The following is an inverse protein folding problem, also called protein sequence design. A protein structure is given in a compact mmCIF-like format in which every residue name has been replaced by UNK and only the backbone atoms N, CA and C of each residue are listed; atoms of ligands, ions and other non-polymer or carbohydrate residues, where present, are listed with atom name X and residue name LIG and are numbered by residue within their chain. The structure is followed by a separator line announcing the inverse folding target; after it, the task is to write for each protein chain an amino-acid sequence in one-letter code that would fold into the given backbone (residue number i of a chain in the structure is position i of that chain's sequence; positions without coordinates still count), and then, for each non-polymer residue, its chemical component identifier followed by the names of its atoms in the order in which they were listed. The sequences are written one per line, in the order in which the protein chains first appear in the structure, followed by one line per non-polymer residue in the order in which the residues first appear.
data_IF_819486320023
#
_entry.id   IF_819486320023
#
_cell.length_a   1.000
_cell.length_b   1.000
_cell.length_c   1.000
_cell.angle_alpha   90.00
_cell.angle_beta   90.00
_cell.angle_gamma   90.00
#
_symmetry.space_group_name_H-M   'P 1'
#
loop_
_entity.id
_entity.type
_entity.pdbx_description
1 polymer ?
#
# COMPACT_ATOMS: atom_id res chain seq x y z
N UNK A 1 -13.39 30.52 -17.72
CA UNK A 1 -14.15 29.35 -17.45
C UNK A 1 -13.05 28.22 -17.37
N UNK A 2 -13.89 27.31 -16.56
CA UNK A 2 -13.01 26.36 -15.87
C UNK A 2 -12.13 25.16 -15.96
N UNK A 3 -10.79 25.31 -16.26
CA UNK A 3 -10.08 23.83 -16.26
C UNK A 3 -10.07 23.02 -15.49
N UNK A 4 -10.66 23.06 -14.50
CA UNK A 4 -11.31 22.52 -13.24
C UNK A 4 -12.05 21.24 -13.96
N UNK A 5 -13.06 21.20 -14.84
CA UNK A 5 -13.91 20.51 -15.91
C UNK A 5 -13.33 19.20 -16.72
N UNK A 6 -12.18 19.88 -17.28
CA UNK A 6 -11.47 19.20 -18.07
C UNK A 6 -10.80 18.30 -17.35
N UNK A 7 -10.12 18.04 -16.31
CA UNK A 7 -9.00 17.25 -15.35
C UNK A 7 -10.25 16.34 -15.30
N UNK A 8 -11.42 16.32 -14.73
CA UNK A 8 -12.39 15.71 -14.47
C UNK A 8 -12.78 14.46 -15.14
N UNK A 9 -12.98 15.05 -16.82
CA UNK A 9 -13.21 13.92 -18.02
C UNK A 9 -12.55 12.93 -18.35
N UNK A 10 -11.09 13.42 -18.37
CA UNK A 10 -10.27 12.10 -18.16
C UNK A 10 -10.18 10.86 -17.75
N UNK A 11 -10.47 10.88 -16.58
CA UNK A 11 -10.49 9.58 -15.24
C UNK A 11 -11.83 9.79 -14.73
N UNK A 12 -12.73 9.29 -14.84
CA UNK A 12 -13.98 9.70 -13.58
C UNK A 12 -14.28 8.53 -12.61
N UNK A 13 -13.11 7.31 -12.45
CA UNK A 13 -12.87 6.99 -11.37
C UNK A 13 -11.94 7.55 -10.59
N UNK A 14 -10.58 7.91 -10.53
CA UNK A 14 -9.63 8.56 -10.43
C UNK A 14 -10.34 9.63 -10.06
N UNK A 15 -11.04 10.46 -10.35
CA UNK A 15 -12.18 11.38 -9.84
C UNK A 15 -12.97 11.32 -8.34
N UNK A 16 -13.46 10.26 -8.49
CA UNK A 16 -14.33 9.87 -7.60
C UNK A 16 -13.28 9.39 -5.84
N UNK A 17 -12.41 8.70 -6.01
CA UNK A 17 -11.34 8.61 -5.53
C UNK A 17 -10.44 9.62 -4.44
N UNK A 18 -10.13 10.46 -5.38
CA UNK A 18 -9.55 12.20 -5.37
C UNK A 18 -10.42 12.81 -4.53
N UNK A 19 -11.61 12.95 -5.19
CA UNK A 19 -12.80 13.36 -4.31
C UNK A 19 -13.23 13.55 -2.88
N UNK A 20 -12.73 12.03 -2.64
CA UNK A 20 -13.37 11.04 -1.29
C UNK A 20 -12.32 11.00 -0.40
N UNK A 21 -10.46 12.01 -0.89
CA UNK A 21 -9.65 11.47 -0.45
C UNK A 21 -9.67 12.69 1.17
N UNK A 22 -10.54 12.98 1.62
CA UNK A 22 -10.17 13.75 3.39
C UNK A 22 -9.30 13.33 3.78
N UNK A 23 -8.32 13.81 4.35
CA UNK A 23 -7.24 13.36 4.87
C UNK A 23 -7.52 13.78 6.51
N UNK A 24 -7.60 12.37 7.56
CA UNK A 24 -8.37 12.83 8.84
C UNK A 24 -7.60 13.38 9.46
N UNK A 25 -8.46 14.67 9.57
CA UNK A 25 -8.30 15.67 10.25
C UNK A 25 -7.73 15.46 11.67
N UNK A 26 -8.22 14.08 12.73
CA UNK A 26 -7.08 13.90 13.50
C UNK A 26 -6.13 13.08 13.51
N UNK A 27 -5.51 13.13 12.45
CA UNK A 27 -3.95 12.45 11.82
C UNK A 27 -3.45 13.84 11.77
N UNK A 28 -1.94 13.49 12.99
CA UNK A 28 -1.56 14.61 13.52
C UNK A 28 -0.17 15.08 11.80
N UNK A 29 -0.03 14.34 11.37
CA UNK A 29 0.69 14.38 10.08
C UNK A 29 0.32 14.86 9.00
N UNK A 30 -1.17 14.55 8.53
CA UNK A 30 -1.73 14.22 7.45
C UNK A 30 -1.88 15.53 6.72
N UNK A 31 -2.40 16.80 7.69
CA UNK A 31 -2.54 17.97 6.88
C UNK A 31 -1.30 18.98 6.64
N UNK A 32 0.26 18.22 7.30
CA UNK A 32 1.25 18.72 6.84
C UNK A 32 1.62 18.23 5.63
N UNK A 33 1.89 16.96 5.55
CA UNK A 33 1.91 16.32 4.22
C UNK A 33 1.32 16.76 3.27
N UNK A 34 -0.27 16.84 3.17
CA UNK A 34 -1.11 17.31 2.19
C UNK A 34 -0.31 18.98 1.61
N UNK A 35 -0.10 19.66 2.81
CA UNK A 35 0.16 21.30 2.18
C UNK A 35 1.62 21.12 1.46
N UNK A 36 2.60 19.86 1.98
CA UNK A 36 3.48 20.27 1.29
C UNK A 36 3.48 19.13 -0.15
N UNK A 37 2.50 18.46 -0.69
CA UNK A 37 2.48 18.21 -1.77
C UNK A 37 1.57 19.21 -2.90
N UNK A 38 0.56 19.57 -2.14
CA UNK A 38 -0.14 20.61 -2.81
C UNK A 38 0.87 21.94 -3.41
N UNK A 39 1.93 22.19 -2.16
CA UNK A 39 2.89 22.86 -2.92
C UNK A 39 3.89 22.84 -4.19
N UNK A 40 4.45 21.34 -4.26
CA UNK A 40 5.18 20.79 -5.09
C UNK A 40 4.32 20.55 -6.64
N UNK A 41 2.86 20.82 -6.33
CA UNK A 41 2.27 20.47 -7.66
C UNK A 41 1.92 22.28 -7.76
N UNK A 42 1.81 22.92 -7.35
CA UNK A 42 2.19 23.95 -7.33
C UNK A 42 3.03 25.01 -8.28
N UNK A 43 4.07 23.78 -7.49
CA UNK A 43 5.77 24.69 -8.03
C UNK A 43 5.66 23.86 -9.61
N UNK A 44 5.07 22.78 -9.79
CA UNK A 44 5.04 21.86 -10.95
C UNK A 44 4.63 22.52 -12.14
N UNK A 45 3.48 23.19 -11.87
CA UNK A 45 2.50 23.41 -12.88
C UNK A 45 3.06 24.79 -13.02
N UNK A 46 3.47 26.09 -12.70
CA UNK A 46 4.12 26.98 -12.63
C UNK A 46 5.59 26.48 -13.83
N UNK A 47 6.10 25.81 -13.30
CA UNK A 47 7.31 25.62 -14.30
C UNK A 47 7.20 24.71 -15.59
N UNK A 48 5.95 24.22 -15.63
CA UNK A 48 5.07 23.77 -16.77
C UNK A 48 4.67 24.86 -17.86
N UNK A 49 3.98 25.90 -16.84
CA UNK A 49 3.73 27.03 -17.70
C UNK A 49 4.47 27.98 -18.21
N UNK A 50 6.17 27.99 -18.12
CA UNK A 50 6.84 29.00 -17.55
C UNK A 50 7.55 28.40 -18.96
N UNK A 51 7.44 26.85 -19.42
CA UNK A 51 7.99 26.56 -20.44
C UNK A 51 7.20 26.27 -21.86
N UNK A 52 5.87 26.43 -21.56
CA UNK A 52 4.98 26.87 -22.47
C UNK A 52 4.67 27.89 -23.69
N UNK A 53 5.40 29.33 -23.04
CA UNK A 53 5.46 30.53 -24.13
C UNK A 53 5.52 30.22 -25.08
N UNK A 54 6.25 28.97 -26.50
CA UNK A 54 6.74 28.78 -27.50
C UNK A 54 5.42 27.34 -28.04
N UNK A 55 4.87 27.24 -27.87
CA UNK A 55 4.21 25.94 -28.53
C UNK A 55 2.72 26.42 -28.59
N UNK A 56 1.72 26.37 -29.63
CA UNK A 56 0.53 26.67 -29.88
C UNK A 56 -0.26 25.31 -29.56
N UNK A 57 -1.56 25.55 -28.94
CA UNK A 57 -2.13 24.76 -28.64
C UNK A 57 -2.91 23.47 -29.21
N UNK A 58 -2.51 22.14 -28.72
CA UNK A 58 -3.54 21.02 -29.49
C UNK A 58 -3.48 20.43 -28.72
N UNK A 59 -4.82 19.42 -28.34
CA UNK A 59 -4.94 18.70 -27.20
C UNK A 59 -4.40 17.27 -27.41
N UNK A 60 -3.31 16.93 -27.08
CA UNK A 60 -3.21 15.85 -27.07
C UNK A 60 -3.80 15.14 -26.16
N UNK A 61 -4.72 14.37 -27.00
CA UNK A 61 -5.14 13.12 -25.81
C UNK A 61 -3.87 12.30 -25.61
N UNK A 62 -4.08 12.35 -24.23
CA UNK A 62 -2.74 12.76 -23.27
C UNK A 62 -2.74 11.11 -23.13
N UNK A 63 -1.47 10.69 -24.16
CA UNK A 63 -0.49 9.65 -23.79
C UNK A 63 0.45 9.94 -22.59
N UNK A 64 -0.37 9.61 -21.03
CA UNK A 64 0.74 9.95 -20.39
C UNK A 64 1.99 9.29 -20.49
N UNK A 65 3.10 10.37 -21.02
CA UNK A 65 4.60 9.81 -21.15
C UNK A 65 5.16 9.73 -19.70
N UNK A 66 5.18 8.61 -19.15
CA UNK A 66 5.85 8.38 -17.91
C UNK A 66 7.01 8.85 -18.02
N UNK A 67 7.26 9.95 -16.90
CA UNK A 67 8.66 10.76 -16.21
C UNK A 67 9.88 9.44 -16.06
N UNK A 68 10.99 9.45 -16.67
CA UNK A 68 11.87 8.54 -16.97
C UNK A 68 12.40 8.19 -15.32
N UNK A 69 12.20 7.28 -15.21
CA UNK A 69 11.79 6.31 -13.64
C UNK A 69 13.21 6.80 -12.99
N UNK A 70 13.31 7.21 -11.83
CA UNK A 70 14.75 7.12 -10.85
C UNK A 70 14.47 5.86 -10.22
N UNK A 71 13.73 5.37 -10.51
CA UNK A 71 13.96 3.87 -9.58
C UNK A 71 13.90 2.31 -10.94
N UNK A 72 15.23 2.10 -11.10
CA UNK A 72 15.33 1.10 -12.06
C UNK A 72 14.94 -0.55 -11.65
N UNK A 73 14.12 -0.84 -10.54
CA UNK A 73 13.59 -1.83 -10.01
C UNK A 73 12.05 -1.52 -10.31
N UNK A 74 11.61 -0.65 -10.37
CA UNK A 74 10.39 -0.09 -10.70
C UNK A 74 9.34 -1.56 -11.30
N UNK A 75 10.12 -1.98 -12.65
CA UNK A 75 8.56 -2.30 -13.82
C UNK A 75 8.73 -4.07 -12.84
N UNK A 76 10.03 -4.46 -12.34
CA UNK A 76 9.83 -5.13 -11.18
C UNK A 76 8.91 -5.40 -9.87
N UNK A 77 8.50 -4.42 -9.30
CA UNK A 77 8.01 -4.16 -8.36
C UNK A 77 6.88 -4.09 -9.03
N UNK A 78 6.30 -3.41 -10.06
CA UNK A 78 4.60 -3.47 -10.50
C UNK A 78 4.56 -4.86 -10.83
N UNK A 79 5.16 -5.53 -11.76
CA UNK A 79 4.65 -7.42 -12.09
C UNK A 79 5.05 -7.68 -10.72
N UNK A 80 5.25 -7.50 -9.19
CA UNK A 80 5.00 -8.50 -8.11
C UNK A 80 3.67 -8.21 -7.81
N UNK A 81 3.63 -6.68 -7.89
CA UNK A 81 1.76 -6.19 -7.25
C UNK A 81 1.07 -6.67 -8.07
N UNK A 82 1.33 -6.97 -9.60
CA UNK A 82 0.21 -7.96 -10.51
C UNK A 82 0.33 -9.29 -9.80
N UNK A 83 0.98 -9.90 -9.51
CA UNK A 83 1.25 -11.22 -9.36
C UNK A 83 1.69 -11.88 -10.08
N UNK A 84 2.86 -11.38 -11.22
CA UNK A 84 3.44 -12.09 -12.05
C UNK A 84 4.90 -12.39 -11.97
N UNK A 85 5.13 -12.34 -10.22
CA UNK A 85 6.27 -12.89 -9.91
C UNK A 85 6.37 -14.58 -9.88
N UNK A 86 7.75 -14.83 -9.00
CA UNK A 86 8.02 -16.61 -8.96
C UNK A 86 6.80 -16.60 -8.52
N UNK A 87 5.93 -18.17 -9.47
CA UNK A 87 5.33 -19.11 -8.63
C UNK A 87 5.24 -20.13 -7.96
N UNK A 88 4.77 -20.64 -7.42
CA UNK A 88 5.41 -21.97 -6.95
C UNK A 88 4.81 -22.91 -7.52
N UNK A 89 5.93 -24.29 -7.88
CA UNK A 89 5.84 -24.87 -9.16
C UNK A 89 4.22 -25.81 -8.33
N UNK A 90 3.46 -26.76 -8.99
CA UNK A 90 2.55 -27.37 -8.50
C UNK A 90 2.97 -28.60 -7.60
N UNK A 91 4.42 -29.08 -7.84
CA UNK A 91 4.58 -29.91 -7.07
C UNK A 91 5.46 -29.70 -5.41
N UNK A 92 5.76 -28.51 -5.52
CA UNK A 92 6.40 -27.22 -4.20
C UNK A 92 5.22 -27.00 -3.59
N UNK A 93 3.88 -26.84 -4.43
CA UNK A 93 2.71 -26.05 -3.94
C UNK A 93 2.09 -27.62 -2.64
N UNK A 94 2.22 -28.69 -3.17
CA UNK A 94 1.75 -29.65 -2.82
C UNK A 94 2.24 -30.46 -1.23
N UNK A 95 3.61 -29.17 -1.36
CA UNK A 95 4.56 -29.38 0.22
C UNK A 95 4.04 -28.38 1.22
N UNK A 96 3.08 -27.72 0.76
CA UNK A 96 2.65 -26.46 2.42
C UNK A 96 1.36 -27.35 2.86
N UNK A 97 1.26 -27.12 4.02
CA UNK A 97 0.62 -27.42 4.93
C UNK A 97 0.11 -26.32 6.21
N UNK A 98 -1.37 -26.48 5.94
CA UNK A 98 -2.30 -26.51 7.60
C UNK A 98 -2.20 -26.93 8.49
N UNK A 99 -1.59 -26.85 9.76
CA UNK A 99 -1.33 -27.26 11.36
C UNK A 99 -2.17 -26.24 12.59
N UNK A 100 -2.08 -27.11 13.36
CA UNK A 100 -2.25 -27.08 14.68
C UNK A 100 -0.88 -26.72 15.51
N UNK A 101 -0.87 -25.93 15.72
CA UNK A 101 0.77 -25.45 16.48
C UNK A 101 0.98 -25.58 18.03
N UNK A 102 1.74 -26.54 18.67
CA UNK A 102 1.29 -26.10 20.06
C UNK A 102 3.27 -25.95 20.43
N UNK A 103 3.58 -25.27 20.18
CA UNK A 103 4.35 -24.68 20.70
C UNK A 103 5.72 -25.26 21.67
N UNK A 104 6.01 -26.70 20.53
CA UNK A 104 6.48 -27.39 21.92
C UNK A 104 5.95 -27.84 23.11
N UNK A 105 5.14 -28.22 22.89
CA UNK A 105 4.06 -28.63 24.61
C UNK A 105 4.09 -27.15 25.60
N UNK A 106 4.08 -26.00 24.85
CA UNK A 106 3.55 -24.68 25.75
C UNK A 106 2.00 -24.97 26.31
N UNK A 107 1.93 -24.83 27.22
CA UNK A 107 0.71 -25.45 28.35
C UNK A 107 -0.72 -24.57 27.48
N UNK A 108 -0.43 -23.02 27.93
CA UNK A 108 -1.34 -22.22 27.26
C UNK A 108 -1.87 -22.77 25.20
N UNK A 109 -0.47 -23.43 24.75
CA UNK A 109 -0.95 -23.88 22.95
C UNK A 109 -1.37 -25.32 23.28
N UNK A 110 -1.68 -25.56 24.67
CA UNK A 110 -1.80 -27.56 24.39
C UNK A 110 -3.41 -27.18 24.43
N UNK A 111 -4.19 -26.01 25.07
CA UNK A 111 -5.59 -25.98 25.12
C UNK A 111 -6.10 -24.92 23.92
N UNK A 112 -4.90 -23.75 23.55
CA UNK A 112 -5.81 -23.14 22.29
C UNK A 112 -4.29 -22.82 21.43
N UNK A 113 -4.09 -23.68 20.62
CA UNK A 113 -2.96 -24.49 19.92
C UNK A 113 -2.87 -23.00 18.60
N UNK A 114 -1.82 -22.25 18.15
CA UNK A 114 -2.42 -21.66 16.70
C UNK A 114 -2.47 -22.16 15.07
N UNK A 115 -3.39 -21.40 14.66
CA UNK A 115 -3.28 -21.74 13.42
C UNK A 115 -2.52 -21.31 12.55
N UNK A 116 -1.50 -22.78 11.75
CA UNK A 116 -0.71 -21.94 11.51
C UNK A 116 -0.45 -22.40 9.53
N UNK A 117 -0.13 -22.08 8.73
CA UNK A 117 0.25 -22.23 6.95
C UNK A 117 1.21 -21.92 6.55
N UNK A 118 1.24 -22.96 6.09
CA UNK A 118 3.13 -22.89 5.35
C UNK A 118 2.69 -21.91 3.69
N UNK A 119 3.23 -20.85 3.45
CA UNK A 119 3.07 -19.77 2.56
C UNK A 119 3.91 -20.32 1.55
N UNK A 120 5.16 -20.54 1.95
CA UNK A 120 6.32 -20.24 1.12
C UNK A 120 7.49 -21.47 1.89
N UNK A 121 8.07 -22.28 0.46
CA UNK A 121 9.04 -24.04 0.90
C UNK A 121 10.42 -22.49 0.96
N UNK A 122 10.49 -22.14 0.35
CA UNK A 122 12.39 -21.52 0.27
C UNK A 122 12.53 -19.85 -0.09
N UNK A 123 12.61 -19.03 1.09
CA UNK A 123 12.46 -19.26 2.46
C UNK A 123 11.70 -19.84 2.90
N UNK A 124 11.40 -20.20 3.97
CA UNK A 124 9.99 -21.18 4.42
C UNK A 124 9.50 -20.21 5.34
N UNK A 125 8.19 -19.67 4.56
CA UNK A 125 7.30 -18.43 5.32
C UNK A 125 5.98 -19.20 6.08
N UNK A 126 5.83 -18.57 6.81
CA UNK A 126 4.90 -19.50 7.69
C UNK A 126 3.47 -18.15 8.53
N UNK A 127 2.60 -18.53 7.62
CA UNK A 127 1.26 -17.56 8.63
C UNK A 127 0.79 -18.54 9.58
N UNK A 128 0.22 -17.47 10.71
CA UNK A 128 -0.70 -17.79 11.67
C UNK A 128 -1.48 -16.91 11.42
N UNK A 129 -2.72 -17.61 11.75
CA UNK A 129 -3.99 -17.13 12.27
C UNK A 129 -4.90 -16.88 13.28
N UNK A 130 -5.50 -15.82 13.47
CA UNK A 130 -6.21 -15.58 14.49
C UNK A 130 -5.10 -15.53 16.50
N UNK A 131 -4.31 -15.16 16.11
CA UNK A 131 -3.44 -15.60 17.06
C UNK A 131 -3.41 -14.03 18.21
N UNK A 132 -4.18 -13.24 17.68
CA UNK A 132 -4.26 -11.65 18.79
C UNK A 132 -6.14 -11.74 18.43
N UNK A 133 -6.37 -10.83 19.43
CA UNK A 133 -8.32 -10.52 19.00
C UNK A 133 -8.29 -9.38 18.70
N UNK A 134 -8.71 -8.90 18.01
CA UNK A 134 -9.27 -7.14 17.40
C UNK A 134 -9.13 -6.13 18.68
N UNK A 135 -9.50 -6.62 19.94
CA UNK A 135 -9.37 -5.79 21.02
C UNK A 135 -7.80 -5.68 21.34
N UNK A 136 -6.78 -6.80 21.80
CA UNK A 136 -5.72 -6.66 22.12
C UNK A 136 -4.87 -6.07 20.40
N UNK A 137 -5.07 -5.78 19.25
CA UNK A 137 -5.01 -5.47 18.59
C UNK A 137 -4.77 -3.91 18.38
N UNK A 138 -5.99 -3.21 18.73
CA UNK A 138 -6.75 -2.08 19.33
C UNK A 138 -5.88 -1.06 20.31
N UNK A 139 -5.52 -2.14 21.12
CA UNK A 139 -5.19 -1.50 22.35
C UNK A 139 -3.26 -1.63 22.32
N UNK A 140 -2.68 -2.45 21.44
CA UNK A 140 -1.70 -2.43 21.20
C UNK A 140 -1.53 -1.15 20.24
N UNK A 141 -2.30 -0.91 19.37
CA UNK A 141 -2.27 0.00 18.58
C UNK A 141 -2.22 1.30 19.00
N UNK A 142 -2.74 1.97 20.44
CA UNK A 142 -2.95 2.77 21.03
C UNK A 142 -1.75 3.03 22.00
N UNK A 143 -1.12 1.56 22.11
CA UNK A 143 0.16 1.80 23.01
C UNK A 143 1.22 2.10 22.51
N UNK A 144 1.58 1.96 20.76
CA UNK A 144 2.42 1.62 19.86
C UNK A 144 2.36 3.38 19.62
N UNK A 145 1.38 4.32 19.07
CA UNK A 145 1.14 5.75 18.94
C UNK A 145 2.28 6.57 19.77
N UNK A 146 2.10 6.58 20.83
CA UNK A 146 2.80 7.51 21.48
C UNK A 146 4.44 7.00 21.32
N UNK A 147 5.01 5.83 20.99
CA UNK A 147 6.25 5.58 21.12
C UNK A 147 6.98 5.48 19.96
N UNK A 148 5.99 5.44 18.63
CA UNK A 148 6.36 4.83 17.47
C UNK A 148 6.07 5.76 16.06
N UNK A 149 6.39 6.56 16.02
CA UNK A 149 6.76 8.04 14.65
C UNK A 149 6.64 6.78 13.23
N UNK A 150 6.34 5.11 13.19
CA UNK A 150 6.44 4.44 12.01
C UNK A 150 6.03 3.10 12.03
N UNK A 151 4.87 3.43 12.51
CA UNK A 151 4.32 1.74 12.82
C UNK A 151 3.12 1.16 11.51
N UNK A 152 2.69 2.19 11.01
CA UNK A 152 1.37 1.71 10.51
C UNK A 152 1.35 0.81 9.29
N UNK A 153 2.78 0.46 9.36
CA UNK A 153 3.05 -0.89 7.88
C UNK A 153 3.31 -2.38 8.92
N UNK A 154 3.59 -2.09 9.93
CA UNK A 154 3.79 -3.43 10.75
C UNK A 154 2.30 -4.51 10.87
N UNK A 155 1.38 -3.19 11.55
CA UNK A 155 0.17 -4.24 11.99
C UNK A 155 -0.57 -4.14 10.83
N UNK A 156 -0.63 -3.59 9.89
CA UNK A 156 -1.27 -4.07 8.25
C UNK A 156 -0.85 -5.72 7.73
N UNK A 157 0.41 -6.29 8.02
CA UNK A 157 0.52 -7.39 7.87
C UNK A 157 0.06 -8.57 8.79
N UNK A 158 -0.47 -8.02 10.26
CA UNK A 158 -1.57 -9.16 10.72
C UNK A 158 -2.67 -9.37 10.15
N UNK A 159 -3.22 -8.45 9.46
CA UNK A 159 -4.53 -8.57 8.68
C UNK A 159 -4.79 -8.82 7.36
N UNK A 160 -3.48 -9.75 7.18
CA UNK A 160 -3.79 -10.30 5.34
C UNK A 160 -4.45 -11.32 5.55
N UNK A 161 -6.06 -11.55 5.98
CA UNK A 161 -7.27 -12.25 5.77
C UNK A 161 -7.27 -12.43 4.47
#
# INVERSE_FOLDING_TARGET
MNDRTQLLAAFPEAAIWAENLVPDPSHERAGGNLRYFERLLEEEREKMLLNHTEAELAPQEGIYERPVDYLPERDIYESLCRGEGVKLTPRRQKRLFCRYHHGNGTPQLLIAPFKEEDEWDSPHIVRYYDVMSDEEIERIKEIAKPKFFAFELALNIMRVS
#
